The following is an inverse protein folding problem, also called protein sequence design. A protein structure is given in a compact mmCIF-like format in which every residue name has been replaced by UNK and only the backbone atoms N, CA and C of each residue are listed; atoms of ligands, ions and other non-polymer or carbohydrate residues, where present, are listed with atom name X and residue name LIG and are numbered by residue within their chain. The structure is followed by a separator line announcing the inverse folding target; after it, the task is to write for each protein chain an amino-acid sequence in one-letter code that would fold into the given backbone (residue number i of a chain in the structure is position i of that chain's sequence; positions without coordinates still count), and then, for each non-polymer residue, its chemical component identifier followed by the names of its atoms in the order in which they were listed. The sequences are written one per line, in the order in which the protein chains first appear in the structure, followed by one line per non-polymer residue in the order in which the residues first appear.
data_IF_569320746093
#
_entry.id   IF_569320746093
#
_cell.length_a   1.000
_cell.length_b   1.000
_cell.length_c   1.000
_cell.angle_alpha   90.00
_cell.angle_beta   90.00
_cell.angle_gamma   90.00
#
_symmetry.space_group_name_H-M   'P 1'
#
loop_
_entity.id
_entity.type
_entity.pdbx_description
1 polymer ?
#
# COMPACT_ATOMS: atom_id res chain seq x y z
N UNK A 1 -14.70 -17.17 -29.17
CA UNK A 1 -14.44 -16.57 -28.12
C UNK A 1 -13.74 -15.64 -27.40
N UNK A 2 -14.43 -14.29 -27.38
CA UNK A 2 -13.36 -13.18 -26.89
C UNK A 2 -14.00 -12.76 -26.09
N UNK A 3 -14.19 -13.13 -24.97
CA UNK A 3 -14.75 -12.32 -23.73
C UNK A 3 -13.90 -10.90 -23.78
N UNK A 4 -14.54 -9.76 -23.82
CA UNK A 4 -13.88 -8.37 -23.91
C UNK A 4 -13.60 -8.37 -21.86
N UNK A 5 -12.39 -8.49 -21.74
CA UNK A 5 -12.01 -8.45 -20.13
C UNK A 5 -12.03 -6.87 -20.16
N UNK A 6 -13.21 -6.61 -19.15
CA UNK A 6 -13.53 -4.79 -18.79
C UNK A 6 -13.11 -4.95 -17.45
N UNK A 7 -12.46 -3.69 -17.32
CA UNK A 7 -12.45 -3.27 -16.15
C UNK A 7 -12.74 -1.69 -15.51
N UNK A 8 -13.45 -1.99 -14.17
CA UNK A 8 -14.76 -1.28 -13.62
C UNK A 8 -13.40 -0.28 -13.07
N UNK A 9 -13.24 0.75 -13.47
CA UNK A 9 -12.75 2.48 -12.78
C UNK A 9 -13.20 2.81 -11.08
N UNK A 10 -14.46 2.65 -10.54
CA UNK A 10 -15.14 2.55 -9.45
C UNK A 10 -14.76 1.20 -8.72
N UNK A 11 -14.55 0.05 -9.09
CA UNK A 11 -13.66 -1.08 -8.68
C UNK A 11 -11.94 -0.85 -7.97
N UNK A 12 -11.51 -0.71 -9.04
CA UNK A 12 -10.06 0.32 -9.05
C UNK A 12 -10.14 1.24 -8.21
N UNK A 13 -10.83 1.98 -8.26
CA UNK A 13 -11.08 3.17 -7.53
C UNK A 13 -11.07 2.78 -5.60
N UNK A 14 -12.31 1.96 -5.72
CA UNK A 14 -12.44 1.71 -4.36
C UNK A 14 -11.64 0.64 -4.18
N UNK A 15 -10.62 -0.49 -4.60
CA UNK A 15 -9.96 -1.16 -3.97
C UNK A 15 -8.46 0.19 -3.57
N UNK A 16 -7.95 0.61 -4.86
CA UNK A 16 -6.57 1.99 -4.17
C UNK A 16 -7.30 2.63 -2.78
N UNK A 17 -8.12 3.24 -2.81
CA UNK A 17 -8.62 3.74 -1.56
C UNK A 17 -8.41 2.91 -0.19
N UNK A 18 -9.01 1.67 -0.49
CA UNK A 18 -9.82 0.82 0.78
C UNK A 18 -7.68 0.24 1.03
N UNK A 19 -6.86 0.03 0.01
CA UNK A 19 -5.67 -0.37 0.13
C UNK A 19 -4.73 0.99 1.05
N UNK A 20 -5.18 2.11 0.48
CA UNK A 20 -4.38 3.12 0.68
C UNK A 20 -4.89 3.68 2.24
N UNK A 21 -6.18 3.36 3.07
CA UNK A 21 -6.53 4.02 3.99
C UNK A 21 -5.81 3.75 5.44
N UNK A 22 -5.70 1.85 5.41
CA UNK A 22 -5.08 1.55 6.75
C UNK A 22 -3.46 1.82 6.52
N UNK A 23 -2.95 1.82 5.33
CA UNK A 23 -1.58 2.58 5.22
C UNK A 23 -1.13 4.07 5.97
N UNK A 24 -1.88 5.16 6.11
CA UNK A 24 -2.18 6.03 6.98
C UNK A 24 -2.12 5.91 8.00
N UNK A 25 -2.54 5.36 8.86
CA UNK A 25 -3.30 4.89 10.29
C UNK A 25 -1.95 4.38 10.98
N UNK A 26 -1.30 3.36 10.65
CA UNK A 26 -0.32 2.84 10.90
C UNK A 26 0.99 4.02 11.03
N UNK A 27 1.67 4.94 12.03
CA UNK A 27 2.18 5.25 12.14
C UNK A 27 2.63 5.10 13.76
N UNK A 28 4.24 4.26 13.36
CA UNK A 28 5.00 4.49 14.89
C UNK A 28 5.94 5.13 15.11
N UNK A 29 5.18 6.19 15.43
CA UNK A 29 6.63 7.56 15.95
C UNK A 29 6.27 7.69 17.32
N UNK A 30 6.99 7.50 17.84
CA UNK A 30 7.79 7.90 19.78
C UNK A 30 6.95 9.38 20.10
N UNK A 31 5.67 9.94 20.11
CA UNK A 31 5.25 11.28 20.37
C UNK A 31 5.76 12.15 21.79
N UNK A 32 6.69 11.17 22.58
CA UNK A 32 7.57 11.55 23.37
C UNK A 32 9.16 11.45 23.27
N UNK A 33 9.90 12.10 23.22
CA UNK A 33 11.50 11.81 24.01
C UNK A 33 11.78 11.41 25.26
N UNK A 34 10.97 10.55 25.34
CA UNK A 34 11.03 9.66 26.58
C UNK A 34 12.59 9.22 27.27
N UNK A 35 12.50 9.95 28.34
CA UNK A 35 14.26 9.76 28.82
C UNK A 35 14.65 8.15 29.52
N UNK A 36 14.77 7.55 28.71
CA UNK A 36 14.63 6.33 29.13
C UNK A 36 15.91 5.57 30.05
N UNK A 37 15.87 5.68 31.51
CA UNK A 37 17.00 4.93 32.15
C UNK A 37 17.01 3.69 31.99
N UNK A 38 18.73 3.55 31.76
CA UNK A 38 19.37 2.39 31.11
C UNK A 38 18.62 0.84 31.50
N UNK A 39 17.62 0.61 31.52
CA UNK A 39 17.36 -0.48 31.65
C UNK A 39 16.85 -1.46 30.24
N UNK A 40 17.43 -2.65 30.45
CA UNK A 40 17.40 -3.97 29.44
C UNK A 40 16.13 -4.16 28.36
N UNK A 41 14.80 -3.45 29.65
CA UNK A 41 13.74 -4.10 28.88
C UNK A 41 13.06 -2.79 27.96
N UNK A 42 14.00 -1.31 28.21
CA UNK A 42 13.17 -0.16 27.55
C UNK A 42 14.37 -0.74 25.80
N UNK A 43 15.60 -0.98 25.98
CA UNK A 43 16.12 -1.36 24.76
C UNK A 43 16.02 -2.68 23.98
N UNK A 44 15.14 -3.51 24.79
CA UNK A 44 14.09 -4.35 24.03
C UNK A 44 13.13 -3.44 23.10
N UNK A 45 12.15 -3.03 24.19
CA UNK A 45 11.07 -2.12 23.79
C UNK A 45 11.48 -0.90 22.55
N UNK A 46 12.70 -0.32 22.34
CA UNK A 46 13.31 0.44 21.32
C UNK A 46 13.84 -0.15 20.00
N UNK A 47 14.33 -1.23 20.16
CA UNK A 47 14.44 -2.32 19.50
C UNK A 47 13.15 -2.77 18.55
N UNK A 48 11.67 -3.30 19.27
CA UNK A 48 10.83 -4.17 18.90
C UNK A 48 10.19 -2.71 18.06
N UNK A 49 10.26 -1.63 18.58
CA UNK A 49 9.45 -0.81 17.72
C UNK A 49 10.09 0.08 16.44
N UNK A 50 11.87 0.05 16.69
CA UNK A 50 12.46 0.37 15.43
C UNK A 50 12.11 -1.03 14.05
N UNK A 51 11.79 -2.26 14.34
CA UNK A 51 11.61 -3.35 13.86
C UNK A 51 10.25 -2.91 13.34
N UNK A 52 9.13 -2.61 13.91
CA UNK A 52 7.85 -2.69 13.34
C UNK A 52 7.69 -1.25 12.45
N UNK A 53 8.69 -0.46 12.89
CA UNK A 53 8.90 0.91 12.48
C UNK A 53 9.26 0.17 10.78
N UNK A 54 10.15 -0.61 10.90
CA UNK A 54 10.80 -1.00 9.08
C UNK A 54 9.78 -1.70 8.53
N UNK A 55 9.33 -2.18 9.23
CA UNK A 55 8.21 -3.67 8.73
C UNK A 55 6.98 -2.65 8.25
N UNK A 56 6.52 -1.68 8.77
CA UNK A 56 5.12 -0.25 8.67
C UNK A 56 5.92 -0.12 7.38
N UNK A 57 7.27 0.24 7.23
CA UNK A 57 7.62 1.72 5.89
C UNK A 57 7.98 0.06 4.79
N UNK A 58 8.26 -0.94 4.57
CA UNK A 58 8.29 -1.66 3.93
C UNK A 58 6.80 -2.04 3.37
N UNK A 59 5.79 -2.63 4.10
CA UNK A 59 4.33 -3.23 3.92
C UNK A 59 3.98 -1.72 3.36
N UNK A 60 3.99 -0.06 3.67
CA UNK A 60 3.67 0.74 2.67
C UNK A 60 4.35 1.41 1.65
N UNK A 61 5.62 0.19 1.25
CA UNK A 61 5.58 0.26 -0.21
C UNK A 61 5.39 -0.59 -0.57
N UNK A 62 4.99 -1.60 -0.55
CA UNK A 62 4.50 -3.12 -1.36
C UNK A 62 3.36 -2.62 -1.58
N UNK A 63 2.07 -2.19 -0.99
CA UNK A 63 0.79 -1.41 -1.10
C UNK A 63 0.77 -0.20 -2.04
N UNK A 64 1.87 0.44 -2.00
CA UNK A 64 2.42 1.60 -3.48
C UNK A 64 2.72 0.99 -4.47
N UNK A 65 3.60 -0.40 -4.46
CA UNK A 65 3.73 -1.02 -6.09
C UNK A 65 2.22 -1.73 -6.39
N UNK A 66 1.85 -2.63 -5.64
CA UNK A 66 0.61 -2.98 -5.73
C UNK A 66 -0.45 -1.89 -6.23
N UNK A 67 -0.44 -1.18 -5.68
CA UNK A 67 -1.68 0.37 -6.25
C UNK A 67 -1.37 0.04 -7.82
N UNK A 68 0.07 0.68 -7.89
CA UNK A 68 0.81 0.87 -8.81
C UNK A 68 0.55 0.14 -10.30
N UNK A 69 0.54 -1.11 -10.05
CA UNK A 69 0.61 -2.31 -10.71
C UNK A 69 -0.72 -2.29 -11.19
N UNK A 70 -2.05 -2.80 -9.98
CA UNK A 70 -3.12 -2.39 -10.38
C UNK A 70 -3.65 -1.23 -11.66
N UNK A 71 -3.35 -0.33 -11.34
CA UNK A 71 -3.48 1.15 -12.39
C UNK A 71 -2.99 0.82 -14.11
N UNK A 72 -1.93 0.18 -13.86
CA UNK A 72 -1.13 -0.21 -15.15
C UNK A 72 -1.96 -1.43 -16.05
N UNK A 73 -2.34 -2.37 -15.18
CA UNK A 73 -3.43 -2.93 -15.65
C UNK A 73 -4.76 -2.50 -15.93
N UNK A 74 -5.25 -1.60 -15.66
CA UNK A 74 -6.57 -1.05 -15.56
C UNK A 74 -6.53 0.02 -17.18
N UNK A 75 -5.18 0.89 -17.00
CA UNK A 75 -4.93 1.33 -18.49
C UNK A 75 -4.35 0.46 -19.71
N UNK A 76 -3.87 -0.75 -19.46
CA UNK A 76 -3.40 -1.17 -20.62
C UNK A 76 -5.01 -2.37 -21.56
N UNK A 77 -5.85 -2.68 -19.90
CA UNK A 77 -7.20 -3.07 -20.50
C UNK A 77 -7.82 -2.35 -21.67
N UNK A 78 -8.29 -0.80 -21.15
CA UNK A 78 -8.81 -0.07 -21.64
C UNK A 78 -8.07 0.31 -22.57
N UNK A 79 -6.87 0.73 -23.32
CA UNK A 79 -6.09 0.63 -24.57
C UNK A 79 -6.98 -0.35 -25.42
N UNK A 80 -6.50 -1.84 -24.51
CA UNK A 80 -6.64 -3.12 -25.30
C UNK A 80 -8.40 -3.05 -26.14
N UNK A 81 -9.19 -2.29 -25.49
CA UNK A 81 -10.74 -2.82 -25.22
C UNK A 81 -11.34 -1.40 -26.42
N UNK A 82 -10.24 -0.13 -26.41
CA UNK A 82 -10.33 1.31 -27.65
C UNK A 82 -9.89 0.55 -28.77
N UNK A 83 -8.73 -0.14 -28.98
CA UNK A 83 -8.06 -0.58 -29.88
C UNK A 83 -8.96 -1.85 -30.69
N UNK A 84 -9.66 -2.73 -30.01
CA UNK A 84 -10.86 -3.56 -30.42
C UNK A 84 -12.19 -3.13 -31.09
N UNK A 85 -12.11 -1.87 -30.53
CA UNK A 85 -13.32 -1.33 -30.77
C UNK A 85 -13.29 -0.16 -32.00
N UNK A 86 -12.31 -0.29 -32.30
CA UNK A 86 -11.81 0.07 -33.19
C UNK A 86 -11.83 0.04 -34.48
N UNK A 87 -11.85 -1.47 -34.57
CA UNK A 87 -12.25 -2.53 -36.25
C UNK A 87 -13.54 -3.01 -36.42
#
# INVERSE_FOLDING_TARGET
MTGQVSTNEEVVSTLTKGMKQPVKEVDFSLKNSISYSNSVAVSKLKSCLSTLKKGTKEFKKDVEVDVGNLVKIHEAIQKTDQELGRK
#
